data_IF_676166295256
#
_entry.id   IF_676166295256
#
_cell.length_a   1.000
_cell.length_b   1.000
_cell.length_c   1.000
_cell.angle_alpha   90.00
_cell.angle_beta   90.00
_cell.angle_gamma   90.00
#
_symmetry.space_group_name_H-M   'P 1'
#
loop_
_entity.id
_entity.type
_entity.pdbx_description
1 polymer ?
#
# COMPACT_ATOMS: atom_id res chain seq x y z
N UNK A 1 3.45 -1.58 19.54
CA UNK A 1 3.55 -3.11 20.09
C UNK A 1 2.99 -3.45 21.65
N UNK A 2 2.99 -2.01 22.63
CA UNK A 2 2.59 -2.13 23.92
C UNK A 2 1.35 -2.89 23.93
N UNK A 3 0.29 -1.97 23.15
CA UNK A 3 -0.98 -2.05 22.76
C UNK A 3 -1.41 -3.51 22.36
N UNK A 4 -0.88 -3.86 21.44
CA UNK A 4 -0.75 -5.59 21.33
C UNK A 4 -0.80 -6.21 22.26
N UNK A 5 0.53 -6.10 23.25
CA UNK A 5 0.83 -6.70 24.50
C UNK A 5 0.06 -7.05 25.68
N UNK A 6 -0.57 -5.70 25.79
CA UNK A 6 -2.16 -5.54 26.70
C UNK A 6 -3.51 -6.02 25.69
N UNK A 7 -3.95 -6.13 24.89
CA UNK A 7 -4.60 -7.11 24.07
C UNK A 7 -5.08 -8.07 24.27
N UNK A 8 -3.57 -9.10 23.84
CA UNK A 8 -3.09 -10.48 23.59
C UNK A 8 -1.86 -10.51 24.08
N UNK A 9 -1.10 -11.56 25.20
CA UNK A 9 0.06 -11.16 25.38
C UNK A 9 0.60 -12.83 24.27
N UNK A 10 -0.36 -13.83 24.39
CA UNK A 10 0.21 -14.57 23.52
C UNK A 10 0.31 -14.46 21.77
N UNK A 11 -0.42 -13.62 20.99
CA UNK A 11 -0.41 -13.04 20.46
C UNK A 11 1.07 -11.64 20.09
N UNK A 12 1.30 -11.73 20.95
CA UNK A 12 2.24 -10.45 21.07
C UNK A 12 3.63 -10.90 21.69
N UNK A 13 3.42 -12.48 21.92
CA UNK A 13 4.70 -13.09 21.72
C UNK A 13 4.92 -14.17 20.57
N UNK A 14 3.91 -14.52 19.40
CA UNK A 14 4.13 -15.49 18.52
C UNK A 14 4.29 -13.90 17.42
N UNK A 15 4.16 -12.67 17.48
CA UNK A 15 4.33 -11.94 16.58
C UNK A 15 6.34 -11.64 16.98
N UNK A 16 6.54 -10.98 18.10
CA UNK A 16 7.67 -10.93 18.59
C UNK A 16 8.73 -12.03 17.66
N UNK A 17 8.19 -13.37 17.95
CA UNK A 17 9.03 -14.43 17.15
C UNK A 17 8.97 -14.66 16.45
N UNK A 18 8.09 -13.71 15.35
CA UNK A 18 8.79 -13.47 13.63
C UNK A 18 9.48 -12.36 13.43
N UNK A 19 9.88 -12.26 12.32
CA UNK A 19 10.85 -11.23 11.68
C UNK A 19 10.04 -9.98 11.70
N UNK A 20 10.14 -8.80 11.71
CA UNK A 20 8.83 -8.02 11.51
C UNK A 20 8.71 -7.65 9.79
N UNK A 21 9.48 -8.38 9.12
CA UNK A 21 9.52 -7.86 7.77
C UNK A 21 8.20 -8.56 6.99
N UNK A 22 7.92 -10.06 8.07
CA UNK A 22 6.42 -10.91 7.82
C UNK A 22 5.25 -9.98 8.33
N UNK A 23 4.92 -9.58 9.29
CA UNK A 23 4.22 -9.18 9.65
C UNK A 23 3.94 -7.56 9.85
N UNK A 24 4.70 -6.93 9.75
CA UNK A 24 4.32 -5.03 9.83
C UNK A 24 4.83 -4.51 8.46
N UNK A 25 4.13 -3.74 8.30
CA UNK A 25 3.97 -2.66 6.85
C UNK A 25 5.25 -1.94 6.48
N UNK A 26 5.17 -1.43 8.00
CA UNK A 26 6.58 -0.66 8.24
C UNK A 26 8.19 -0.82 7.63
N UNK A 27 8.39 -2.38 7.47
CA UNK A 27 9.22 -3.05 7.14
C UNK A 27 9.38 -4.10 6.11
N UNK A 28 8.15 -3.81 5.09
CA UNK A 28 7.86 -4.47 3.73
C UNK A 28 9.01 -4.22 2.87
N UNK A 29 9.56 -4.50 2.14
CA UNK A 29 10.70 -4.13 0.96
C UNK A 29 9.65 -3.15 -0.14
N UNK A 30 10.35 -1.65 -0.43
CA UNK A 30 9.78 -0.66 -0.83
C UNK A 30 9.48 -0.67 -2.43
N UNK A 31 10.05 -1.52 -2.95
CA UNK A 31 10.16 -2.10 -4.53
C UNK A 31 8.87 -2.62 -5.21
N UNK A 32 8.18 -3.20 -4.30
CA UNK A 32 6.58 -3.35 -4.19
C UNK A 32 5.55 -3.19 -3.63
N UNK A 33 5.20 -1.96 -3.74
CA UNK A 33 4.04 -1.80 -3.20
C UNK A 33 2.68 -2.49 -3.56
N UNK A 34 2.67 -3.94 -3.67
CA UNK A 34 0.85 -4.24 -4.27
C UNK A 34 -0.30 -4.85 -2.78
N UNK A 35 -0.85 -4.08 -2.65
CA UNK A 35 -1.72 -4.21 -1.60
C UNK A 35 -3.14 -5.38 -2.26
N UNK A 36 -2.61 -6.09 -2.64
CA UNK A 36 -3.21 -7.10 -3.40
C UNK A 36 -3.29 -8.35 -2.07
N UNK A 37 -4.33 -8.24 -1.39
CA UNK A 37 -4.20 -9.83 -0.48
C UNK A 37 -4.07 -10.70 -0.64
N UNK A 38 -3.87 -12.04 -0.41
CA UNK A 38 -3.78 -13.38 -1.37
C UNK A 38 -5.92 -14.17 -1.35
N UNK A 39 -6.41 -13.45 -0.11
CA UNK A 39 -7.76 -13.85 -0.37
C UNK A 39 -8.50 -13.10 -1.66
N UNK A 40 -8.36 -11.93 -1.53
CA UNK A 40 -8.86 -11.58 -3.07
C UNK A 40 -8.37 -11.66 -4.25
N UNK A 41 -7.15 -12.25 -4.71
CA UNK A 41 -6.59 -12.49 -6.17
C UNK A 41 -6.94 -14.51 -5.70
N UNK A 42 -7.58 -15.13 -5.19
CA UNK A 42 -8.66 -16.50 -5.26
C UNK A 42 -9.67 -15.89 -5.28
N UNK A 43 -10.56 -15.15 -4.53
CA UNK A 43 -12.10 -14.66 -5.07
C UNK A 43 -12.10 -14.01 -6.42
N UNK A 44 -11.08 -13.30 -7.04
CA UNK A 44 -11.02 -12.87 -8.30
C UNK A 44 -10.70 -13.69 -9.45
N UNK A 45 -9.96 -14.99 -8.81
CA UNK A 45 -9.90 -15.98 -9.89
C UNK A 45 -10.83 -17.37 -10.05
N UNK A 46 -11.88 -17.03 -8.94
CA UNK A 46 -12.97 -18.58 -8.78
C UNK A 46 -14.20 -17.46 -9.66
N UNK A 47 -14.41 -15.91 -9.40
CA UNK A 47 -15.16 -15.46 -9.72
C UNK A 47 -15.04 -15.59 -11.79
N UNK A 48 -13.39 -15.34 -12.18
CA UNK A 48 -14.02 -15.60 -13.39
C UNK A 48 -13.73 -16.89 -14.33
N UNK A 49 -13.67 -17.76 -13.71
CA UNK A 49 -14.09 -19.32 -13.59
C UNK A 49 -15.30 -19.68 -13.80
N UNK A 50 -16.11 -18.71 -12.81
CA UNK A 50 -17.74 -19.44 -12.08
C UNK A 50 -18.33 -19.91 -13.11
N UNK A 51 -18.62 -19.16 -14.62
CA UNK A 51 -19.19 -19.92 -15.51
C UNK A 51 -19.21 -21.32 -16.65
N UNK A 52 -17.19 -21.31 -16.53
CA UNK A 52 -16.99 -22.59 -17.01
C UNK A 52 -16.19 -23.38 -16.38
N UNK A 53 -16.52 -23.55 -15.02
CA UNK A 53 -15.33 -24.65 -14.29
C UNK A 53 -15.92 -26.01 -14.75
N UNK A 54 -17.28 -26.08 -14.55
CA UNK A 54 -17.83 -27.02 -14.94
C UNK A 54 -17.51 -27.52 -16.70
N UNK A 55 -16.66 -26.68 -17.66
CA UNK A 55 -16.69 -27.25 -19.14
C UNK A 55 -15.51 -27.40 -18.71
N UNK A 56 -15.32 -28.18 -20.42
CA UNK A 56 -13.95 -28.78 -20.42
C UNK A 56 -12.64 -27.97 -20.58
N UNK A 57 -11.73 -28.18 -20.26
CA UNK A 57 -10.44 -27.36 -19.58
C UNK A 57 -10.36 -26.45 -20.80
N UNK A 58 -10.64 -27.16 -21.99
CA UNK A 58 -9.98 -25.96 -23.81
C UNK A 58 -11.10 -25.09 -23.66
N UNK A 59 -12.11 -25.25 -23.29
CA UNK A 59 -13.76 -24.05 -23.00
C UNK A 59 -13.30 -23.25 -21.76
N UNK A 60 -12.81 -23.61 -20.71
CA UNK A 60 -12.24 -22.70 -19.81
C UNK A 60 -11.27 -21.91 -20.28
N UNK A 61 -9.79 -22.40 -20.86
CA UNK A 61 -9.19 -21.17 -21.26
C UNK A 61 -9.51 -20.45 -22.55
N UNK A 62 -10.42 -20.56 -23.34
CA UNK A 62 -11.08 -19.59 -24.09
C UNK A 62 -11.75 -18.54 -23.45
N UNK A 63 -12.66 -19.25 -22.42
CA UNK A 63 -13.25 -17.90 -22.02
C UNK A 63 -12.21 -17.26 -21.20
N UNK A 64 -11.33 -17.58 -20.31
CA UNK A 64 -10.56 -17.00 -19.61
C UNK A 64 -10.01 -15.89 -20.75
N UNK A 65 -9.34 -16.62 -21.91
CA UNK A 65 -8.81 -15.53 -22.88
C UNK A 65 -9.62 -14.48 -22.98
N UNK A 66 -11.28 -14.78 -23.67
CA UNK A 66 -11.41 -14.00 -24.37
C UNK A 66 -12.02 -12.95 -23.10
N UNK A 67 -12.43 -13.21 -21.84
CA UNK A 67 -12.54 -12.31 -20.41
C UNK A 67 -11.39 -11.45 -20.60
N UNK A 68 -10.08 -11.81 -20.44
CA UNK A 68 -8.81 -11.55 -20.54
C UNK A 68 -8.76 -9.91 -21.82
N UNK A 69 -8.88 -10.77 -22.50
CA UNK A 69 -9.09 -9.69 -23.66
C UNK A 69 -10.34 -8.61 -23.82
N UNK A 70 -11.10 -8.44 -23.21
CA UNK A 70 -12.57 -7.79 -22.93
C UNK A 70 -11.77 -6.98 -22.01
N UNK A 71 -11.20 -7.39 -20.88
CA UNK A 71 -10.46 -6.84 -19.55
C UNK A 71 -9.29 -5.81 -20.35
N UNK A 72 -8.57 -6.15 -20.74
CA UNK A 72 -7.13 -5.44 -21.36
C UNK A 72 -8.03 -4.13 -22.08
N UNK A 73 -9.19 -4.44 -23.06
CA UNK A 73 -9.78 -3.57 -23.78
C UNK A 73 -10.15 -2.20 -23.09
N UNK A 74 -11.06 -2.74 -22.00
CA UNK A 74 -11.88 -1.57 -21.30
C UNK A 74 -10.60 -0.97 -20.80
N UNK A 75 -9.55 -2.03 -19.82
CA UNK A 75 -8.51 -0.98 -19.28
C UNK A 75 -7.79 0.17 -19.82
N UNK A 76 -7.63 -0.22 -21.60
CA UNK A 76 -6.80 0.94 -22.43
C UNK A 76 -8.22 1.98 -22.76
N UNK A 77 -9.30 2.00 -23.25
CA UNK A 77 -9.98 2.59 -22.81
C UNK A 77 -11.01 3.62 -21.72
N UNK A 78 -10.39 2.83 -20.58
CA UNK A 78 -10.50 3.49 -19.72
C UNK A 78 -9.16 4.64 -19.62
N UNK A 79 -7.72 4.52 -19.60
CA UNK A 79 -6.57 4.97 -19.38
C UNK A 79 -6.90 6.27 -20.21
N UNK A 80 -7.41 5.75 -22.12
CA UNK A 80 -7.57 6.98 -22.94
C UNK A 80 -8.00 8.12 -22.66
N UNK A 81 -9.39 7.96 -21.49
CA UNK A 81 -10.17 8.73 -21.10
C UNK A 81 -9.55 9.62 -19.76
N UNK A 82 -8.45 9.47 -18.80
CA UNK A 82 -7.67 9.86 -18.33
C UNK A 82 -7.35 11.47 -18.52
N UNK A 83 -7.40 12.38 -17.56
CA UNK A 83 -6.77 13.84 -18.16
C UNK A 83 -5.50 13.61 -17.55
N UNK A 84 -5.06 13.23 -16.23
CA UNK A 84 -4.02 13.73 -15.47
C UNK A 84 -2.81 12.05 -15.91
N UNK A 85 -1.88 12.00 -15.98
CA UNK A 85 -1.25 10.88 -16.03
C UNK A 85 -1.58 9.50 -14.99
N UNK A 86 -2.07 9.90 -14.25
CA UNK A 86 -2.39 9.02 -12.92
C UNK A 86 -3.95 9.04 -13.06
N UNK A 87 -4.34 7.36 -12.15
CA UNK A 87 -5.80 7.23 -12.85
C UNK A 87 -6.31 7.77 -11.05
N UNK A 88 -7.40 8.05 -11.10
CA UNK A 88 -8.30 8.53 -10.61
C UNK A 88 -8.33 8.40 -9.23
N UNK A 89 -7.97 6.98 -8.52
CA UNK A 89 -7.68 6.88 -7.58
C UNK A 89 -6.18 7.29 -6.66
N UNK A 90 -5.47 7.04 -7.90
CA UNK A 90 -3.76 7.51 -7.38
C UNK A 90 -4.10 8.83 -7.39
N UNK A 91 -4.23 9.91 -8.25
CA UNK A 91 -4.94 10.89 -7.88
C UNK A 91 -4.97 11.70 -6.97
N UNK A 92 -6.06 10.86 -6.62
CA UNK A 92 -7.12 11.30 -5.11
C UNK A 92 -6.22 11.04 -4.06
N UNK A 93 -5.40 10.47 -3.89
CA UNK A 93 -4.90 9.69 -2.68
C UNK A 93 -3.29 10.93 -2.87
N UNK A 94 -3.07 11.49 -4.01
CA UNK A 94 -1.97 12.31 -4.03
C UNK A 94 -2.34 13.62 -4.08
N UNK A 95 -3.75 14.17 -4.38
CA UNK A 95 -4.15 14.95 -3.88
C UNK A 95 -4.50 15.50 -2.47
N UNK A 96 -4.94 14.86 -2.02
CA UNK A 96 -5.26 14.42 0.00
C UNK A 96 -3.20 14.68 0.56
N UNK A 97 -2.76 13.68 0.25
CA UNK A 97 -1.51 13.57 0.53
C UNK A 97 -0.91 15.19 0.24
N UNK A 98 -0.96 15.93 -0.83
CA UNK A 98 -0.58 17.35 -1.06
C UNK A 98 -1.22 18.31 0.19
N UNK A 99 -2.48 18.21 0.21
CA UNK A 99 -2.96 18.93 1.21
C UNK A 99 -2.54 18.84 2.86
N UNK A 100 -2.42 17.15 2.79
CA UNK A 100 -1.10 17.25 4.38
C UNK A 100 0.06 17.60 4.25
N UNK A 101 0.51 17.12 3.82
CA UNK A 101 1.79 17.99 3.58
C UNK A 101 2.18 19.47 3.21
N UNK A 102 0.92 20.47 2.70
CA UNK A 102 0.84 21.93 2.73
C UNK A 102 0.87 22.29 4.10
N UNK A 103 0.57 21.73 4.96
CA UNK A 103 0.47 21.86 6.61
C UNK A 103 2.00 22.36 7.19
N UNK A 104 2.69 21.09 6.53
CA UNK A 104 4.29 20.86 7.48
C UNK A 104 4.57 22.21 6.59
N UNK A 105 5.30 22.39 7.66
CA UNK A 105 6.78 23.12 7.52
C UNK A 105 8.16 22.37 7.61
N UNK A 106 8.81 22.64 6.64
CA UNK A 106 10.17 21.76 6.62
C UNK A 106 11.15 23.15 6.64
N UNK A 107 12.15 22.82 6.90
CA UNK A 107 13.29 23.82 7.67
C UNK A 107 14.59 23.32 7.37
N UNK A 108 15.53 23.35 6.65
CA UNK A 108 16.69 22.50 6.35
C UNK A 108 17.66 23.17 7.70
N UNK A 109 18.51 22.00 7.92
CA UNK A 109 19.19 22.16 9.30
C UNK A 109 20.79 22.39 8.98
N UNK A 110 21.16 21.00 9.04
CA UNK A 110 22.65 20.60 8.06
C UNK A 110 22.52 19.52 7.43
N UNK A 111 22.79 19.92 5.88
CA UNK A 111 22.88 18.63 5.13
C UNK A 111 21.55 18.11 4.46
N UNK A 112 21.76 16.96 5.41
CA UNK A 112 20.64 15.83 5.05
C UNK A 112 19.63 15.86 6.35
N UNK A 113 19.59 16.74 6.96
CA UNK A 113 18.81 16.98 8.17
C UNK A 113 17.82 17.79 7.84
N UNK A 114 16.75 17.63 8.54
CA UNK A 114 15.24 18.58 8.25
C UNK A 114 14.67 18.59 9.30
N UNK A 115 14.34 20.14 10.02
CA UNK A 115 12.96 20.31 10.50
C UNK A 115 11.76 19.89 10.43
N UNK A 116 11.19 19.55 10.53
CA UNK A 116 9.34 19.47 10.13
C UNK A 116 8.74 19.82 11.35
N UNK A 117 7.97 20.71 11.19
CA UNK A 117 6.89 21.42 11.85
C UNK A 117 5.91 20.92 11.57
N UNK A 118 4.72 20.33 12.58
CA UNK A 118 3.56 19.40 12.27
C UNK A 118 2.26 20.38 13.22
N UNK A 119 1.72 20.70 12.67
CA UNK A 119 0.69 21.79 12.93
C UNK A 119 -0.45 21.11 13.95
N UNK A 120 -0.35 21.79 15.00
CA UNK A 120 -0.28 21.11 16.72
C UNK A 120 -0.22 20.15 16.80
N UNK A 121 1.49 19.57 17.07
CA UNK A 121 2.20 18.75 17.23
C UNK A 121 3.69 19.28 18.04
N UNK A 122 4.46 18.29 18.19
CA UNK A 122 5.79 18.81 18.16
C UNK A 122 6.96 18.54 16.71
N UNK A 123 7.91 19.27 17.10
CA UNK A 123 8.47 19.16 15.53
C UNK A 123 9.47 17.98 15.35
N UNK A 124 10.09 17.24 14.66
CA UNK A 124 10.71 16.71 14.42
C UNK A 124 11.80 16.81 13.58
N UNK A 125 12.90 16.10 14.14
CA UNK A 125 14.16 16.07 12.87
C UNK A 125 14.17 14.83 12.59
N UNK A 126 14.11 14.96 11.09
CA UNK A 126 14.01 13.91 9.71
C UNK A 126 15.33 13.98 8.96
N UNK A 127 16.39 13.21 9.03
CA UNK A 127 17.19 12.42 8.31
C UNK A 127 17.07 11.94 6.86
N UNK A 128 17.16 12.65 5.83
CA UNK A 128 16.77 11.49 4.47
C UNK A 128 17.64 10.46 4.32
N UNK A 129 18.93 10.38 4.81
CA UNK A 129 20.04 8.98 4.80
C UNK A 129 19.24 8.20 5.94
N UNK A 130 19.20 8.28 7.21
CA UNK A 130 18.56 7.25 7.82
C UNK A 130 17.42 7.06 7.71
N UNK A 131 16.89 6.11 7.60
CA UNK A 131 15.72 5.75 7.58
C UNK A 131 14.42 6.49 8.66
N UNK A 132 13.32 6.86 8.31
CA UNK A 132 12.43 7.74 9.78
C UNK A 132 12.14 6.59 10.26
N UNK A 133 13.20 6.03 11.58
CA UNK A 133 12.44 5.06 12.87
C UNK A 133 11.03 6.36 12.56
N UNK A 134 9.91 5.84 12.03
CA UNK A 134 8.75 6.58 12.50
C UNK A 134 8.28 6.88 14.56
N UNK A 135 9.24 8.12 15.09
CA UNK A 135 8.63 8.81 16.27
C UNK A 135 8.95 7.53 17.74
N UNK A 136 10.07 7.57 17.19
CA UNK A 136 10.33 7.27 19.02
C UNK A 136 10.72 8.71 19.41
N UNK A 137 9.22 9.33 20.47
CA UNK A 137 9.39 10.62 21.38
C UNK A 137 10.57 10.36 22.19
N UNK A 138 11.50 10.87 21.97
CA UNK A 138 12.67 10.67 23.26
C UNK A 138 11.50 12.06 24.39
N UNK A 139 11.55 11.53 25.56
CA UNK A 139 12.15 12.28 26.74
C UNK A 139 12.36 13.89 26.85
#
# INVERSE_FOLDING_TARGET
>A
MAEIKEVNQAAYNWLVAKPPTEWTKAYFLEDVKCDVLLNNLCESFNNAILDARDKPIITLLEKLRYWLMCRFQKKTESVKKWKEEYGRNIWKIMEQNKKIASNYLVTQSIEVTFQVDCPGTVSYAVNLIEKPATAEGTN
#
